data_IF_012290462486
#
_entry.id   IF_012290462486
#
_cell.length_a   1.000
_cell.length_b   1.000
_cell.length_c   1.000
_cell.angle_alpha   90.00
_cell.angle_beta   90.00
_cell.angle_gamma   90.00
#
_symmetry.space_group_name_H-M   'P 1'
#
loop_
_entity.id
_entity.type
_entity.pdbx_description
1 polymer ?
#
# COMPACT_ATOMS: atom_id res chain seq x y z
N UNK A 1 -55.17 -0.17 -86.09
CA UNK A 1 -54.33 -1.67 -85.54
C UNK A 1 -53.33 -1.12 -84.44
N UNK A 2 -53.15 -1.32 -83.42
CA UNK A 2 -52.79 -1.26 -82.04
C UNK A 2 -51.38 -1.59 -81.72
N UNK A 3 -50.50 -0.67 -81.78
CA UNK A 3 -49.51 -0.92 -80.93
C UNK A 3 -49.31 -0.47 -79.78
N UNK A 4 -49.48 -1.09 -78.80
CA UNK A 4 -49.00 -1.40 -77.49
C UNK A 4 -47.76 -0.99 -77.03
N UNK A 5 -47.92 0.27 -76.00
CA UNK A 5 -46.52 0.81 -75.38
C UNK A 5 -46.35 0.22 -74.33
N UNK A 6 -45.28 -0.72 -73.92
CA UNK A 6 -44.60 -1.40 -73.05
C UNK A 6 -43.65 -0.45 -72.06
N UNK A 7 -44.22 -0.07 -71.20
CA UNK A 7 -43.55 0.87 -70.20
C UNK A 7 -42.39 0.22 -68.88
N UNK A 8 -41.36 0.70 -69.49
CA UNK A 8 -40.61 -0.37 -68.04
C UNK A 8 -40.03 0.50 -66.53
N UNK A 9 -40.77 0.27 -66.22
CA UNK A 9 -40.67 1.22 -64.74
C UNK A 9 -38.86 0.69 -64.33
N UNK A 10 -38.43 1.96 -64.26
CA UNK A 10 -37.08 1.78 -63.48
C UNK A 10 -36.68 1.93 -62.22
N UNK A 11 -36.80 1.27 -61.45
CA UNK A 11 -36.81 1.29 -59.79
C UNK A 11 -35.15 1.80 -59.02
N UNK A 12 -34.84 3.15 -58.92
CA UNK A 12 -34.00 3.07 -58.20
C UNK A 12 -33.46 2.35 -56.67
N UNK A 13 -32.97 1.73 -57.29
CA UNK A 13 -32.03 1.27 -55.73
C UNK A 13 -31.48 1.82 -54.81
N UNK A 14 -31.68 2.40 -53.72
CA UNK A 14 -31.14 3.86 -52.96
C UNK A 14 -30.64 2.87 -52.13
N UNK A 15 -29.07 2.45 -52.17
CA UNK A 15 -27.96 2.10 -51.71
C UNK A 15 -27.57 3.05 -50.40
N UNK A 16 -28.05 2.70 -49.55
CA UNK A 16 -27.59 3.24 -48.19
C UNK A 16 -26.55 2.99 -47.07
N UNK A 17 -25.38 3.39 -47.55
CA UNK A 17 -24.09 3.42 -47.37
C UNK A 17 -24.39 3.79 -46.07
N UNK A 18 -23.97 2.18 -44.95
CA UNK A 18 -23.82 2.76 -43.30
C UNK A 18 -23.01 3.20 -42.74
N UNK A 19 -22.70 4.49 -42.70
CA UNK A 19 -21.13 4.73 -42.07
C UNK A 19 -21.12 3.98 -40.96
N UNK A 20 -20.04 3.24 -40.82
CA UNK A 20 -19.84 2.41 -39.40
C UNK A 20 -18.82 3.40 -38.81
N UNK A 21 -19.72 4.32 -38.05
CA UNK A 21 -18.45 5.66 -36.85
C UNK A 21 -17.89 4.28 -35.73
N UNK A 22 -16.34 4.27 -36.13
CA UNK A 22 -15.76 3.72 -34.80
C UNK A 22 -16.21 4.57 -33.70
N UNK A 23 -16.96 3.43 -32.88
CA UNK A 23 -16.86 3.89 -31.40
C UNK A 23 -15.66 3.94 -31.11
N UNK A 24 -14.94 5.24 -30.67
CA UNK A 24 -13.62 5.25 -30.02
C UNK A 24 -13.98 4.98 -28.38
N UNK A 25 -13.60 4.44 -28.00
CA UNK A 25 -13.62 4.14 -26.26
C UNK A 25 -12.46 4.71 -25.71
N UNK A 26 -13.24 5.95 -25.10
CA UNK A 26 -12.49 6.97 -24.48
C UNK A 26 -12.36 6.31 -23.20
N UNK A 27 -10.83 6.16 -23.15
CA UNK A 27 -9.98 5.37 -22.27
C UNK A 27 -10.31 6.41 -21.39
N UNK A 28 -11.40 6.56 -20.21
CA UNK A 28 -11.17 7.17 -18.89
C UNK A 28 -10.03 7.35 -18.60
N UNK A 29 -9.16 8.62 -18.94
CA UNK A 29 -7.77 9.34 -17.99
C UNK A 29 -7.73 9.25 -16.58
N UNK A 30 -7.25 8.32 -15.61
CA UNK A 30 -7.59 9.26 -14.10
C UNK A 30 -7.07 10.02 -14.19
N UNK A 31 -7.65 11.07 -13.40
CA UNK A 31 -7.08 12.64 -13.07
C UNK A 31 -5.84 12.46 -12.70
N UNK A 32 -4.67 13.10 -13.19
CA UNK A 32 -2.93 12.98 -12.21
C UNK A 32 -3.48 13.62 -10.96
N UNK A 33 -2.59 12.78 -10.33
CA UNK A 33 -2.77 13.40 -8.61
C UNK A 33 -1.69 14.97 -7.98
N UNK A 34 -2.75 15.28 -7.46
CA UNK A 34 -2.26 16.09 -7.32
C UNK A 34 -1.04 16.57 -5.46
N UNK A 35 -0.08 17.03 -6.22
CA UNK A 35 0.98 17.48 -5.21
C UNK A 35 0.23 18.30 -3.86
N UNK A 36 0.89 18.31 -2.54
CA UNK A 36 0.27 18.75 -1.29
C UNK A 36 -1.10 18.21 -0.99
N UNK A 37 -1.87 17.34 -1.84
CA UNK A 37 -3.14 17.35 -1.46
C UNK A 37 -3.30 15.78 -1.41
N UNK A 38 -2.67 15.00 -2.43
CA UNK A 38 -2.91 13.76 -2.66
C UNK A 38 -1.08 13.01 -2.40
N UNK A 39 -0.35 13.47 -2.43
CA UNK A 39 1.01 13.16 -2.04
C UNK A 39 1.96 14.33 -1.37
N UNK A 40 3.17 14.30 -1.17
CA UNK A 40 4.42 15.02 -1.03
C UNK A 40 5.12 14.52 -1.48
N UNK A 41 6.38 15.72 -1.68
CA UNK A 41 7.75 14.88 -2.22
C UNK A 41 8.84 14.58 -0.76
N UNK A 42 9.15 13.69 -0.19
CA UNK A 42 10.25 13.65 0.78
C UNK A 42 11.30 15.18 0.35
N UNK A 43 11.46 15.42 1.98
CA UNK A 43 12.63 16.80 1.18
C UNK A 43 13.45 16.25 1.03
N UNK A 44 14.13 14.72 1.38
CA UNK A 44 15.83 14.58 0.74
C UNK A 44 14.49 12.71 -0.02
N UNK A 45 15.46 12.58 -1.19
CA UNK A 45 14.77 11.40 -1.14
C UNK A 45 15.88 10.20 -0.31
N UNK A 46 15.06 9.45 -0.01
CA UNK A 46 15.76 7.93 0.49
C UNK A 46 16.47 6.65 -0.44
N UNK A 47 16.92 6.18 -0.28
CA UNK A 47 17.64 4.62 -0.84
C UNK A 47 16.41 3.79 -0.79
N UNK A 48 16.50 3.43 -1.92
CA UNK A 48 15.87 2.05 -1.93
C UNK A 48 16.55 0.79 -1.99
N UNK A 49 15.68 -0.03 -0.74
CA UNK A 49 16.33 -1.13 -0.65
C UNK A 49 16.37 -2.34 -1.45
N UNK A 50 15.52 -2.44 -2.52
CA UNK A 50 14.51 -3.49 -3.07
C UNK A 50 14.72 -3.73 -4.79
N UNK A 51 15.93 -3.00 -4.57
CA UNK A 51 17.00 -3.50 -5.93
C UNK A 51 15.80 -2.56 -7.41
N UNK A 52 15.69 -3.24 -8.60
CA UNK A 52 15.24 -3.48 -9.69
C UNK A 52 13.44 -2.29 -9.40
N UNK A 53 13.02 -3.36 -8.28
CA UNK A 53 11.27 -3.25 -7.67
C UNK A 53 11.16 -1.87 -7.11
N UNK A 54 9.78 -1.60 -7.48
CA UNK A 54 9.39 0.15 -6.68
C UNK A 54 9.42 -0.68 -5.50
N UNK A 55 9.68 0.42 -4.34
CA UNK A 55 10.00 0.23 -3.32
C UNK A 55 8.52 0.86 -2.37
N UNK A 56 7.46 0.11 -1.94
CA UNK A 56 6.61 0.71 -0.84
C UNK A 56 7.13 0.57 0.32
N UNK A 57 6.92 1.95 0.99
CA UNK A 57 7.40 1.82 2.63
C UNK A 57 6.03 2.13 2.96
N UNK A 58 5.69 1.33 4.34
CA UNK A 58 4.90 1.52 5.08
C UNK A 58 5.29 2.08 6.77
N UNK A 59 5.25 2.77 7.04
CA UNK A 59 5.39 3.83 8.37
C UNK A 59 4.41 3.27 8.94
N UNK A 60 4.10 2.21 10.03
CA UNK A 60 3.32 2.48 10.55
C UNK A 60 3.15 2.18 12.44
N UNK A 61 2.36 2.50 13.06
CA UNK A 61 1.96 1.78 14.73
C UNK A 61 0.76 1.18 14.75
N UNK A 62 1.19 -0.58 15.48
CA UNK A 62 0.22 -1.22 15.97
C UNK A 62 -1.39 -0.64 16.60
N UNK A 63 -0.50 0.63 17.96
CA UNK A 63 -1.33 1.73 18.58
C UNK A 63 -2.52 2.53 17.86
N UNK A 64 -2.00 2.88 16.49
CA UNK A 64 -2.74 3.76 15.30
C UNK A 64 -3.91 3.24 14.86
N UNK A 65 -5.41 4.40 15.15
CA UNK A 65 -6.51 3.71 14.95
C UNK A 65 -6.43 3.59 13.06
N UNK A 66 -5.61 4.60 12.56
CA UNK A 66 -5.39 4.82 11.33
C UNK A 66 -4.77 3.50 10.49
N UNK A 67 -3.98 3.36 11.14
CA UNK A 67 -3.09 2.05 10.40
C UNK A 67 -4.16 1.01 10.51
N UNK A 68 -4.86 0.43 11.57
CA UNK A 68 -5.71 -0.41 11.83
C UNK A 68 -6.88 -0.43 10.79
N UNK A 69 -7.08 1.01 10.33
CA UNK A 69 -8.25 1.26 9.30
C UNK A 69 -7.81 0.75 8.15
N UNK A 70 -6.50 0.95 7.82
CA UNK A 70 -5.75 0.64 6.69
C UNK A 70 -5.33 -0.59 6.09
N UNK A 71 -5.05 -1.41 7.08
CA UNK A 71 -4.99 -2.71 7.11
C UNK A 71 -5.84 -3.50 5.77
N UNK A 72 -7.55 -3.51 6.09
CA UNK A 72 -8.16 -4.56 4.61
C UNK A 72 -8.27 -4.24 3.86
N UNK A 73 -7.38 -2.59 3.52
CA UNK A 73 -7.58 -2.23 2.12
C UNK A 73 -5.71 -2.69 1.49
N UNK A 74 -5.27 -2.42 2.32
CA UNK A 74 -3.63 -2.92 2.09
C UNK A 74 -3.15 -4.16 1.97
N UNK A 75 -3.80 -5.19 2.77
CA UNK A 75 -4.25 -6.85 2.66
C UNK A 75 -4.59 -7.21 1.29
N UNK A 76 -6.00 -6.45 0.63
CA UNK A 76 -6.39 -6.68 -0.56
C UNK A 76 -5.37 -6.51 -1.84
N UNK A 77 -4.77 -5.12 -1.31
CA UNK A 77 -3.79 -4.61 -2.38
C UNK A 77 -2.73 -5.11 -2.63
N UNK A 78 -1.98 -6.14 -1.39
CA UNK A 78 -0.91 -6.64 -1.77
C UNK A 78 -1.05 -8.57 -1.83
N UNK A 79 -2.57 -8.89 -2.45
CA UNK A 79 -2.68 -10.02 -3.18
C UNK A 79 -2.67 -9.84 -4.70
N UNK A 80 -2.90 -8.40 -5.15
CA UNK A 80 -3.38 -8.02 -6.08
C UNK A 80 -1.80 -7.56 -6.86
N UNK A 81 -1.01 -6.94 -6.24
CA UNK A 81 -0.42 -5.76 -6.52
C UNK A 81 0.81 -6.42 -7.22
N UNK A 82 1.28 -5.73 -8.64
CA UNK A 82 2.34 -5.75 -9.57
C UNK A 82 3.02 -6.68 -8.85
N UNK A 83 4.20 -7.44 -9.57
CA UNK A 83 5.33 -8.08 -9.59
C UNK A 83 6.35 -7.30 -9.30
N UNK A 84 6.53 -6.39 -10.45
CA UNK A 84 7.62 -5.27 -9.81
C UNK A 84 7.44 -4.62 -8.65
N UNK A 85 6.58 -4.62 -7.52
CA UNK A 85 6.03 -3.79 -6.68
C UNK A 85 6.70 -4.61 -5.12
N UNK A 86 7.42 -3.60 -4.54
CA UNK A 86 7.84 -4.76 -2.71
C UNK A 86 7.29 -3.70 -2.07
N UNK A 87 6.51 -4.27 -0.91
CA UNK A 87 6.35 -3.35 0.19
C UNK A 87 7.08 -3.97 1.57
N UNK A 88 7.69 -3.07 2.01
CA UNK A 88 8.46 -2.91 3.42
C UNK A 88 7.85 -2.37 4.72
N UNK A 89 7.57 -3.13 5.57
CA UNK A 89 6.95 -2.05 6.63
C UNK A 89 7.78 -1.70 7.46
N UNK A 90 7.67 -0.58 8.31
CA UNK A 90 8.43 -0.16 8.96
C UNK A 90 7.62 0.38 10.33
N UNK A 91 7.97 -0.38 11.59
CA UNK A 91 7.21 0.55 12.73
C UNK A 91 7.96 1.51 13.00
N UNK A 92 7.33 2.41 12.80
CA UNK A 92 7.52 4.28 13.47
C UNK A 92 7.71 3.94 15.16
N UNK A 93 8.44 4.84 14.80
CA UNK A 93 8.88 5.17 16.39
C UNK A 93 8.98 6.35 16.65
N UNK A 94 7.86 7.20 17.25
CA UNK A 94 7.74 9.18 17.38
C UNK A 94 8.53 8.97 18.85
N UNK A 95 8.42 8.20 19.67
CA UNK A 95 8.51 8.58 21.44
C UNK A 95 9.03 6.81 21.42
N UNK A 96 9.40 6.66 22.68
CA UNK A 96 10.04 5.47 23.61
C UNK A 96 9.20 4.48 23.76
N UNK A 97 7.41 5.37 24.42
CA UNK A 97 6.51 3.67 24.03
C UNK A 97 5.76 3.29 23.19
N UNK A 98 6.43 3.48 21.93
CA UNK A 98 5.99 2.81 20.72
C UNK A 98 7.42 2.04 20.66
N UNK A 99 8.06 2.08 21.19
CA UNK A 99 9.68 0.87 21.36
C UNK A 99 9.17 -0.49 21.29
N UNK A 100 8.14 -0.77 22.77
CA UNK A 100 7.43 -2.17 22.43
C UNK A 100 6.78 -3.06 21.05
N UNK A 101 6.06 -1.72 20.80
CA UNK A 101 5.16 -1.84 19.43
C UNK A 101 5.88 -2.65 18.58
N UNK A 102 7.13 -2.09 17.81
CA UNK A 102 8.45 -1.72 17.28
C UNK A 102 9.06 -3.37 17.62
N UNK A 103 9.17 -3.53 18.28
CA UNK A 103 10.08 -4.61 18.81
C UNK A 103 8.99 -6.06 19.10
N UNK A 104 7.54 -5.86 19.01
CA UNK A 104 6.47 -6.89 18.82
C UNK A 104 7.13 -7.17 17.35
N UNK A 105 6.48 -6.19 16.41
CA UNK A 105 6.71 -6.54 14.78
C UNK A 105 8.42 -7.39 14.43
N UNK A 106 9.20 -6.88 15.20
CA UNK A 106 10.32 -7.33 14.67
C UNK A 106 10.51 -8.66 15.22
N UNK A 107 9.85 -8.96 16.16
CA UNK A 107 10.03 -10.67 17.29
C UNK A 107 9.65 -11.27 16.64
N UNK A 108 8.25 -11.27 15.85
CA UNK A 108 7.28 -11.84 15.01
C UNK A 108 8.13 -12.29 13.11
N UNK A 109 8.53 -11.29 13.22
CA UNK A 109 8.95 -10.86 11.98
C UNK A 109 10.50 -12.31 12.09
N UNK A 110 10.94 -11.84 12.98
CA UNK A 110 12.64 -13.07 13.35
C UNK A 110 12.12 -14.39 13.50
N UNK A 111 10.84 -14.60 13.89
CA UNK A 111 9.86 -15.80 14.18
C UNK A 111 9.01 -16.63 12.72
N UNK A 112 9.22 -15.73 11.64
CA UNK A 112 8.00 -15.80 10.29
C UNK A 112 7.05 -15.63 10.66
N UNK A 113 6.15 -15.31 11.86
CA UNK A 113 5.10 -15.09 12.54
C UNK A 113 4.12 -13.87 11.80
N UNK A 114 4.98 -12.69 11.02
CA UNK A 114 4.28 -11.94 10.58
C UNK A 114 3.13 -12.09 9.75
N UNK A 115 3.14 -12.93 8.73
CA UNK A 115 2.09 -13.47 7.89
C UNK A 115 0.37 -14.10 8.79
N UNK A 116 0.88 -14.46 9.99
CA UNK A 116 -0.35 -15.32 10.77
C UNK A 116 -0.59 -14.42 11.69
N UNK A 117 0.65 -13.48 12.37
CA UNK A 117 -0.25 -12.93 13.69
C UNK A 117 -0.12 -11.11 13.29
N UNK A 118 0.58 -10.70 12.15
CA UNK A 118 0.29 -9.33 11.92
C UNK A 118 -1.12 -8.55 12.08
N UNK A 119 -2.00 -9.41 11.79
CA UNK A 119 -3.70 -8.88 11.73
C UNK A 119 -4.21 -8.69 13.70
N UNK A 120 -3.38 -10.34 13.85
CA UNK A 120 -4.19 -10.79 15.33
C UNK A 120 -3.56 -8.94 16.08
N UNK A 121 -2.13 -8.82 16.23
CA UNK A 121 -2.05 -7.80 16.71
C UNK A 121 -2.69 -7.01 16.68
N UNK A 122 -3.09 -5.91 15.53
CA UNK A 122 -3.81 -4.81 15.38
C UNK A 122 -5.41 -5.50 16.29
N UNK A 123 -5.94 -6.81 16.49
CA UNK A 123 -7.08 -6.88 16.50
C UNK A 123 -7.03 -6.81 18.30
N UNK A 124 -5.99 -7.50 18.94
CA UNK A 124 -5.81 -7.67 20.23
C UNK A 124 -5.91 -6.08 21.07
N UNK A 125 -5.24 -4.69 20.12
CA UNK A 125 -5.43 -3.77 20.48
C UNK A 125 -6.42 -2.92 20.73
N UNK A 126 -6.75 -2.98 19.04
CA UNK A 126 -7.81 -2.39 19.02
C UNK A 126 -9.48 -2.31 19.11
N UNK A 127 -9.40 -4.27 19.20
CA UNK A 127 -10.83 -4.46 19.32
C UNK A 127 -10.96 -5.04 20.82
N UNK A 128 -9.94 -6.05 21.25
CA UNK A 128 -9.89 -6.72 22.34
C UNK A 128 -9.26 -5.65 23.71
N UNK A 129 -9.33 -4.50 23.17
CA UNK A 129 -8.20 -3.29 24.08
C UNK A 129 -7.30 -3.93 24.95
N UNK A 130 -6.34 -5.10 24.47
CA UNK A 130 -5.08 -5.16 24.99
C UNK A 130 -4.15 -4.04 24.93
N UNK A 131 -3.30 -4.01 26.10
CA UNK A 131 -1.89 -3.28 26.19
C UNK A 131 -0.89 -3.85 25.51
N UNK A 132 -0.34 -4.16 24.23
CA UNK A 132 1.19 -4.74 24.13
C UNK A 132 2.32 -3.79 24.27
N UNK A 133 1.86 -2.84 25.56
CA UNK A 133 3.02 -1.45 25.41
C UNK A 133 4.44 -2.52 26.68
N UNK A 134 4.39 -3.65 26.93
CA UNK A 134 5.29 -4.16 27.93
C UNK A 134 5.93 -5.38 27.38
N UNK A 135 7.29 -5.96 27.67
CA UNK A 135 7.30 -7.14 26.94
C UNK A 135 7.17 -8.49 28.01
N UNK A 136 6.35 -8.57 29.32
CA UNK A 136 5.22 -9.52 29.68
C UNK A 136 4.44 -9.17 28.63
N UNK A 137 3.61 -8.32 28.49
CA UNK A 137 2.39 -8.05 27.72
C UNK A 137 2.35 -9.09 26.25
N UNK A 138 3.51 -8.35 25.46
CA UNK A 138 3.91 -9.21 24.52
C UNK A 138 4.11 -11.12 24.62
N UNK A 139 4.94 -11.07 25.63
CA UNK A 139 5.43 -12.52 25.79
C UNK A 139 4.41 -13.15 26.15
N UNK A 140 2.95 -12.67 27.35
CA UNK A 140 1.79 -13.66 27.29
C UNK A 140 1.03 -13.89 26.06
N UNK A 141 0.65 -12.55 25.57
CA UNK A 141 -0.09 -12.40 23.95
C UNK A 141 0.43 -13.44 23.15
N UNK A 142 2.03 -13.52 22.75
CA UNK A 142 2.47 -14.68 21.59
C UNK A 142 2.59 -15.71 22.24
N UNK A 143 2.35 -16.46 23.61
CA UNK A 143 1.67 -17.82 24.14
C UNK A 143 0.62 -17.88 23.69
N UNK A 144 -0.22 -17.26 24.44
CA UNK A 144 -1.65 -17.67 24.18
C UNK A 144 -1.51 -17.65 22.42
N UNK A 145 -0.89 -16.93 21.51
CA UNK A 145 -1.11 -17.39 19.81
C UNK A 145 -0.24 -18.78 19.58
N UNK A 146 0.55 -19.27 20.17
CA UNK A 146 0.63 -20.83 20.06
C UNK A 146 2.43 -20.72 19.84
N UNK A 147 2.46 -19.41 20.17
CA UNK A 147 4.50 -19.47 20.47
C UNK A 147 4.83 -19.86 21.30
N UNK A 148 6.22 -20.64 21.89
CA UNK A 148 7.13 -21.17 22.46
C UNK A 148 7.62 -20.20 23.03
N UNK A 149 7.31 -20.08 24.65
CA UNK A 149 7.76 -19.28 25.62
C UNK A 149 9.29 -18.98 25.62
N UNK A 150 10.37 -20.07 25.15
CA UNK A 150 11.65 -20.24 25.13
C UNK A 150 12.08 -19.55 23.97
N UNK A 151 11.18 -19.81 22.71
CA UNK A 151 11.80 -19.48 21.57
C UNK A 151 11.41 -17.59 21.09
N UNK A 152 9.91 -17.05 21.83
CA UNK A 152 9.72 -16.10 22.07
C UNK A 152 10.41 -14.99 22.43
N UNK A 153 11.26 -15.65 23.77
CA UNK A 153 11.86 -14.38 24.72
C UNK A 153 13.63 -14.69 24.32
N UNK A 154 13.77 -15.52 23.36
CA UNK A 154 15.13 -15.53 22.46
C UNK A 154 15.07 -14.88 21.00
N UNK A 155 13.77 -14.74 20.44
CA UNK A 155 13.70 -13.62 19.62
C UNK A 155 13.46 -12.15 19.64
N UNK A 156 12.93 -12.11 21.31
CA UNK A 156 12.90 -10.81 21.52
C UNK A 156 13.14 -10.24 22.31
N UNK A 157 14.60 -10.91 22.77
CA UNK A 157 16.07 -10.19 23.48
C UNK A 157 17.16 -10.60 22.23
N UNK A 158 16.99 -10.78 21.45
CA UNK A 158 18.27 -11.43 20.44
C UNK A 158 18.92 -9.98 19.93
N UNK A 159 19.90 -10.05 20.00
CA UNK A 159 21.02 -8.25 18.97
C UNK A 159 20.39 -7.87 17.64
N UNK A 160 19.56 -8.85 16.97
CA UNK A 160 18.89 -8.92 15.44
C UNK A 160 17.93 -8.06 15.59
N UNK A 161 17.01 -8.57 16.48
CA UNK A 161 15.74 -7.32 17.18
C UNK A 161 15.75 -6.11 17.74
N UNK A 162 16.94 -5.73 18.82
CA UNK A 162 17.23 -4.87 18.68
C UNK A 162 18.18 -3.75 17.39
N UNK A 163 18.83 -4.37 16.87
CA UNK A 163 19.64 -3.26 16.09
C UNK A 163 18.33 -3.02 14.80
N UNK A 164 17.31 -3.65 14.49
CA UNK A 164 15.81 -3.84 13.59
C UNK A 164 15.25 -2.80 14.16
N UNK A 165 14.84 -2.62 15.66
CA UNK A 165 14.24 -1.37 16.37
C UNK A 165 15.13 -0.25 16.41
N UNK A 166 16.41 -0.42 16.31
CA UNK A 166 17.43 1.23 16.52
C UNK A 166 17.30 1.35 14.83
N UNK A 167 17.59 0.94 13.79
CA UNK A 167 17.23 0.44 12.16
C UNK A 167 15.88 1.92 12.40
N UNK A 168 14.85 1.21 12.94
CA UNK A 168 13.43 2.13 12.63
C UNK A 168 13.00 3.31 12.95
N UNK A 169 13.90 3.36 14.20
CA UNK A 169 13.96 4.83 14.89
C UNK A 169 14.92 5.70 13.98
N UNK A 170 15.93 5.37 13.40
CA UNK A 170 16.49 6.23 12.33
C UNK A 170 16.00 6.51 11.05
N UNK A 171 15.10 5.35 10.74
CA UNK A 171 14.34 5.53 9.63
C UNK A 171 13.34 6.63 9.52
N UNK A 172 12.36 6.42 10.96
CA UNK A 172 11.35 7.83 10.89
C UNK A 172 11.65 8.77 10.94
N UNK A 173 13.06 9.30 11.42
CA UNK A 173 13.45 10.12 11.27
C UNK A 173 14.28 10.93 10.28
N UNK A 174 14.86 10.26 9.41
CA UNK A 174 15.50 9.87 8.25
C UNK A 174 14.57 10.46 7.08
N UNK A 175 13.17 9.59 6.86
CA UNK A 175 12.25 9.99 6.17
C UNK A 175 11.50 10.87 6.62
N UNK A 176 11.66 11.85 7.27
CA UNK A 176 10.51 12.80 8.09
C UNK A 176 9.22 12.44 7.95
N UNK A 177 9.11 11.18 8.52
CA UNK A 177 7.53 10.83 8.82
C UNK A 177 6.53 11.62 9.81
N UNK A 178 5.50 12.23 8.76
CA UNK A 178 4.76 13.47 10.18
C UNK A 178 3.85 12.51 10.58
N UNK A 179 3.31 11.21 10.56
CA UNK A 179 2.57 10.68 11.18
C UNK A 179 2.27 8.83 10.70
N UNK A 180 1.92 8.40 11.23
CA UNK A 180 1.02 6.92 11.03
C UNK A 180 -0.37 6.93 10.69
N UNK A 181 -0.53 5.81 9.37
CA UNK A 181 0.31 5.76 8.29
C UNK A 181 0.72 6.53 7.53
N UNK A 182 1.91 6.40 7.21
CA UNK A 182 2.27 7.08 5.84
C UNK A 182 2.95 5.72 5.13
N UNK A 183 2.88 6.02 3.52
CA UNK A 183 3.18 5.31 2.42
C UNK A 183 4.17 6.00 1.66
N UNK A 184 5.29 5.56 1.49
CA UNK A 184 6.53 6.07 0.45
C UNK A 184 6.87 5.57 -0.46
N UNK A 185 6.31 5.74 -1.56
CA UNK A 185 6.73 4.61 -2.61
C UNK A 185 8.42 5.34 -3.40
N UNK A 186 9.26 4.86 -3.97
CA UNK A 186 10.13 4.66 -4.17
C UNK A 186 11.55 5.44 -3.71
N UNK A 187 11.39 6.25 -2.13
CA UNK A 187 12.34 6.89 -1.50
C UNK A 187 11.44 8.54 -1.85
N UNK A 188 11.06 8.32 -2.32
CA UNK A 188 10.61 10.14 -2.99
C UNK A 188 9.18 10.65 -2.92
N UNK A 189 7.55 10.00 -2.75
CA UNK A 189 6.70 10.15 -2.99
C UNK A 189 6.10 9.52 -1.64
N UNK A 190 5.41 10.67 -0.74
CA UNK A 190 4.74 10.14 0.42
C UNK A 190 3.27 10.50 0.26
N UNK A 191 2.24 9.63 0.93
CA UNK A 191 1.12 9.76 1.19
C UNK A 191 0.29 9.64 2.59
N UNK A 192 -0.16 9.16 2.76
CA UNK A 192 -1.17 9.07 4.02
C UNK A 192 -2.61 8.88 3.98
N UNK A 193 -3.22 8.47 5.13
CA UNK A 193 -4.49 8.19 5.14
C UNK A 193 -5.19 9.76 5.53
N UNK A 194 -4.06 10.85 5.82
CA UNK A 194 -5.04 11.95 5.86
C UNK A 194 -5.26 13.14 4.57
N UNK A 195 -4.45 12.79 3.83
CA UNK A 195 -4.33 13.04 2.41
C UNK A 195 -5.16 12.33 1.16
N UNK A 196 -5.75 11.59 1.84
CA UNK A 196 -7.42 10.42 1.03
C UNK A 196 -8.50 10.85 1.62
N UNK A 197 -9.50 10.88 0.92
CA UNK A 197 -11.02 10.54 1.39
C UNK A 197 -11.70 9.47 1.98
N UNK A 198 -10.84 8.43 2.07
CA UNK A 198 -10.79 7.32 2.53
C UNK A 198 -10.07 6.18 2.09
N UNK A 199 -9.59 5.12 3.08
CA UNK A 199 -8.86 4.19 3.45
C UNK A 199 -8.69 3.78 2.07
N UNK A 200 -9.80 3.22 1.06
CA UNK A 200 -9.87 2.55 -0.57
C UNK A 200 -8.72 4.07 -1.39
N UNK A 201 -9.22 5.17 -0.78
CA UNK A 201 -8.77 6.38 -1.66
C UNK A 201 -7.01 6.03 -1.35
N UNK A 202 -6.63 5.95 -0.48
CA UNK A 202 -5.10 5.82 -0.12
C UNK A 202 -4.21 4.34 -1.65
N UNK A 203 -4.92 3.80 -1.59
CA UNK A 203 -4.48 2.17 -2.31
C UNK A 203 -4.68 3.31 -4.07
N UNK A 204 -5.91 3.76 -4.24
CA UNK A 204 -5.72 4.84 -5.30
C UNK A 204 -4.54 5.55 -5.80
N UNK A 205 -4.20 6.26 -4.73
CA UNK A 205 -3.14 7.70 -4.60
C UNK A 205 -1.46 6.73 -5.19
N UNK A 206 -1.87 5.49 -4.13
CA UNK A 206 -0.92 4.70 -4.31
C UNK A 206 0.04 4.00 -5.04
N UNK A 207 -1.03 3.26 -6.31
CA UNK A 207 -1.20 2.90 -7.20
C UNK A 207 -0.88 4.03 -8.76
N UNK A 208 -1.27 5.23 -8.36
CA UNK A 208 -0.93 6.58 -9.16
C UNK A 208 0.48 6.71 -8.97
N UNK A 209 1.24 6.84 -7.50
CA UNK A 209 2.46 7.23 -6.81
C UNK A 209 3.36 6.26 -7.63
N UNK A 210 2.92 4.85 -7.95
CA UNK A 210 3.59 3.38 -8.62
C UNK A 210 4.02 3.86 -9.71
N UNK A 211 3.12 4.47 -10.38
CA UNK A 211 2.69 4.47 -11.96
C UNK A 211 4.11 5.64 -12.17
N UNK A 212 4.14 7.05 -11.34
CA UNK A 212 4.92 8.03 -11.56
C UNK A 212 6.56 7.25 -11.09
N UNK A 213 6.77 6.66 -10.33
CA UNK A 213 7.78 5.82 -10.00
C UNK A 213 8.55 5.24 -10.81
N UNK A 214 7.16 4.70 -11.79
CA UNK A 214 8.26 3.72 -13.22
C UNK A 214 8.61 4.42 -14.11
N UNK A 215 7.34 5.92 -14.00
CA UNK A 215 7.72 6.66 -15.35
C UNK A 215 9.10 7.38 -15.10
N UNK A 216 9.65 7.54 -13.71
CA UNK A 216 10.44 8.26 -13.82
C UNK A 216 11.87 6.97 -13.74
N UNK A 217 11.64 5.91 -13.48
CA UNK A 217 13.05 4.86 -13.66
C UNK A 217 13.42 4.89 -15.12
N UNK A 218 12.26 4.67 -15.92
CA UNK A 218 12.37 4.65 -17.38
C UNK A 218 12.84 5.98 -17.99
N UNK A 219 13.16 6.82 -17.70
CA UNK A 219 13.50 7.97 -18.26
C UNK A 219 15.42 8.32 -17.31
N UNK A 220 15.19 7.23 -16.98
CA UNK A 220 17.01 7.38 -16.66
C UNK A 220 17.98 6.10 -17.44
#
# INVERSE_FOLDING_TARGET
>A
MSARAVLRFLSPVLLAAALLVPMGFASAQTPPLRIKYEYELLPQPQPVTTGERIEVVEFFWYGCPHCNNLQPSLESWLKLKPADVELRRVPAVFRESWIPHARLYYTLEALGELPRLHQSVYRAIHMDKESLLTAGATGEWAVRHGIEPAKWLGAYNSPEVERKVQESIKLTRAYSVPGTPSLIVDGRYLTSSSMAESMPAVITILDGLIAMAREQRGKK
#
